data_IF_337191223195
#
_entry.id   IF_337191223195
#
_cell.length_a   1.000
_cell.length_b   1.000
_cell.length_c   1.000
_cell.angle_alpha   90.00
_cell.angle_beta   90.00
_cell.angle_gamma   90.00
#
_symmetry.space_group_name_H-M   'P 1'
#
loop_
_entity.id
_entity.type
_entity.pdbx_description
1 polymer ?
#
# COMPACT_ATOMS: atom_id res chain seq x y z
N UNK A 1 15.37 1.44 -20.42
CA UNK A 1 14.33 1.35 -18.91
C UNK A 1 15.19 1.05 -17.69
N UNK A 2 14.47 1.75 -16.67
CA UNK A 2 15.27 1.52 -15.60
C UNK A 2 14.91 0.77 -14.91
N UNK A 3 16.01 0.34 -14.05
CA UNK A 3 15.65 -1.70 -13.09
C UNK A 3 14.46 -1.71 -12.44
N UNK A 4 13.98 -0.69 -11.84
CA UNK A 4 12.83 -0.63 -11.02
C UNK A 4 11.65 -0.83 -11.86
N UNK A 5 11.57 0.27 -12.79
CA UNK A 5 10.46 -0.48 -13.82
C UNK A 5 10.50 -1.65 -14.19
N UNK A 6 11.98 -2.29 -15.03
CA UNK A 6 11.76 -3.41 -14.88
C UNK A 6 11.28 -4.89 -14.39
N UNK A 7 11.57 -4.25 -12.71
CA UNK A 7 10.99 -5.30 -11.71
C UNK A 7 9.63 -4.86 -11.73
N UNK A 8 8.96 -3.56 -11.71
CA UNK A 8 7.51 -3.69 -11.63
C UNK A 8 6.54 -4.39 -13.05
N UNK A 9 7.52 -4.00 -13.97
CA UNK A 9 6.78 -5.31 -15.20
C UNK A 9 6.92 -6.52 -14.94
N UNK A 10 7.75 -7.27 -14.74
CA UNK A 10 7.99 -8.72 -14.34
C UNK A 10 7.24 -9.04 -13.27
N UNK A 11 7.13 -8.42 -11.86
CA UNK A 11 5.88 -8.52 -11.34
C UNK A 11 4.57 -8.84 -11.78
N UNK A 12 3.76 -7.59 -12.52
CA UNK A 12 2.80 -7.68 -13.26
C UNK A 12 2.92 -8.59 -14.06
N UNK A 13 4.08 -9.62 -14.77
CA UNK A 13 3.57 -10.31 -15.75
C UNK A 13 3.36 -11.67 -14.97
N UNK A 14 3.79 -11.86 -13.68
CA UNK A 14 4.23 -12.98 -12.82
C UNK A 14 2.65 -13.23 -12.47
N UNK A 15 2.19 -11.99 -11.55
CA UNK A 15 0.61 -11.83 -11.14
C UNK A 15 -0.20 -12.26 -12.22
N UNK A 16 -0.04 -12.04 -13.35
CA UNK A 16 -1.03 -12.81 -14.61
C UNK A 16 -0.99 -14.09 -14.38
N UNK A 17 -0.32 -15.11 -14.35
CA UNK A 17 -0.11 -15.87 -13.94
C UNK A 17 -0.61 -16.99 -12.56
N UNK A 18 0.12 -15.90 -11.61
CA UNK A 18 -0.47 -16.64 -10.79
C UNK A 18 -1.76 -15.72 -9.81
N UNK A 19 -2.11 -15.18 -10.23
CA UNK A 19 -3.50 -14.07 -10.20
C UNK A 19 -4.20 -13.87 -11.06
N UNK A 20 -4.83 -14.46 -12.13
CA UNK A 20 -5.38 -13.94 -13.61
C UNK A 20 -5.98 -13.01 -13.29
N UNK A 21 -7.07 -13.02 -12.77
CA UNK A 21 -8.13 -11.87 -12.54
C UNK A 21 -7.61 -10.70 -12.46
N UNK A 22 -6.76 -10.65 -10.92
CA UNK A 22 -5.77 -8.93 -10.91
C UNK A 22 -4.36 -8.67 -11.44
N UNK A 23 -3.85 -9.91 -12.18
CA UNK A 23 -2.85 -9.43 -12.96
C UNK A 23 -3.15 -8.56 -14.24
N UNK A 24 -4.55 -9.09 -14.80
CA UNK A 24 -5.23 -8.83 -16.02
C UNK A 24 -5.59 -7.09 -15.83
N UNK A 25 -5.76 -7.29 -14.28
CA UNK A 25 -5.78 -5.16 -14.37
C UNK A 25 -4.51 -4.70 -14.28
N UNK A 26 -3.55 -5.42 -13.37
CA UNK A 26 -2.48 -4.44 -12.99
C UNK A 26 -1.71 -4.35 -14.18
N UNK A 27 -1.86 -5.02 -15.42
CA UNK A 27 -1.09 -5.34 -16.64
C UNK A 27 -2.08 -4.09 -17.54
N UNK A 28 -3.40 -3.63 -17.22
CA UNK A 28 -3.48 -2.21 -18.21
C UNK A 28 -3.11 -1.03 -17.29
N UNK A 29 -2.64 -1.47 -15.96
CA UNK A 29 -2.32 0.17 -15.39
C UNK A 29 -0.90 0.93 -16.34
N UNK A 30 -0.61 1.90 -16.59
CA UNK A 30 -0.03 2.60 -17.00
C UNK A 30 1.17 3.03 -15.75
N UNK A 31 2.98 2.80 -15.76
CA UNK A 31 3.80 2.89 -14.81
C UNK A 31 4.78 4.18 -15.35
N UNK A 32 4.47 5.05 -14.50
CA UNK A 32 5.26 6.17 -14.56
C UNK A 32 6.01 6.78 -13.17
N UNK A 33 7.44 6.80 -13.69
CA UNK A 33 8.25 6.83 -12.00
C UNK A 33 8.18 9.19 -12.29
N UNK A 34 7.97 9.25 -10.96
CA UNK A 34 7.82 10.66 -10.76
C UNK A 34 8.33 10.85 -8.86
N UNK A 35 9.95 10.96 -8.76
CA UNK A 35 10.42 10.80 -7.57
C UNK A 35 10.41 12.40 -7.06
N UNK A 36 9.96 13.67 -7.54
CA UNK A 36 9.72 14.62 -7.60
C UNK A 36 8.38 14.98 -6.70
N UNK A 37 7.24 14.49 -7.02
CA UNK A 37 5.67 14.67 -6.75
C UNK A 37 5.80 13.37 -5.52
N UNK A 38 5.86 11.72 -6.07
CA UNK A 38 5.79 10.40 -5.37
C UNK A 38 6.87 10.66 -4.67
N UNK A 39 6.31 10.46 -2.97
CA UNK A 39 6.98 9.68 -1.60
C UNK A 39 7.50 8.90 -1.90
N UNK A 40 6.33 8.05 -2.34
CA UNK A 40 6.16 6.81 -1.85
C UNK A 40 5.96 5.54 -3.34
N UNK A 41 4.53 4.92 -3.35
CA UNK A 41 3.99 4.63 -4.97
C UNK A 41 2.50 4.94 -4.45
N UNK A 42 1.97 5.49 -5.86
CA UNK A 42 0.60 5.65 -5.53
C UNK A 42 0.02 5.52 -6.94
N UNK A 43 -1.61 5.45 -7.06
CA UNK A 43 -2.35 5.24 -7.98
C UNK A 43 -3.12 6.02 -8.47
N UNK A 44 -3.80 6.51 -9.34
CA UNK A 44 -4.98 7.37 -9.83
C UNK A 44 -6.40 6.10 -10.41
N UNK A 45 -5.95 5.03 -10.11
CA UNK A 45 -6.66 3.54 -11.03
C UNK A 45 -6.55 3.46 -12.60
N UNK A 46 -5.85 4.55 -13.47
CA UNK A 46 -5.36 4.21 -14.69
C UNK A 46 -3.47 4.11 -14.89
N UNK A 47 -2.58 5.19 -13.51
CA UNK A 47 -1.04 4.71 -14.02
C UNK A 47 -0.76 4.59 -12.27
N UNK A 48 0.15 4.05 -12.45
CA UNK A 48 0.63 3.66 -11.24
C UNK A 48 2.07 4.97 -10.98
N UNK A 49 1.99 5.93 -10.02
CA UNK A 49 3.51 6.68 -9.63
C UNK A 49 4.09 6.28 -8.34
N UNK A 50 5.48 5.79 -9.15
CA UNK A 50 6.47 5.58 -8.11
C UNK A 50 7.53 6.20 -7.70
N UNK A 51 7.74 6.36 -6.65
CA UNK A 51 9.10 6.92 -6.23
C UNK A 51 10.43 5.93 -6.51
N UNK A 52 11.53 5.75 -7.06
CA UNK A 52 12.43 4.61 -7.55
C UNK A 52 12.94 4.19 -6.11
N UNK A 53 13.22 5.51 -4.74
CA UNK A 53 14.18 5.59 -4.19
C UNK A 53 12.87 5.17 -2.96
N UNK A 54 12.30 4.87 -2.69
CA UNK A 54 10.80 4.11 -2.16
C UNK A 54 11.03 2.88 -2.43
N UNK A 55 11.03 2.01 -3.40
CA UNK A 55 10.24 0.87 -3.80
C UNK A 55 11.31 0.19 -3.69
N UNK A 56 13.06 0.71 -4.02
CA UNK A 56 14.30 -0.37 -4.13
C UNK A 56 14.37 -0.67 -2.16
N UNK A 57 13.49 0.10 -1.65
CA UNK A 57 13.84 -0.35 0.05
C UNK A 57 13.09 -1.52 0.30
N UNK A 58 11.84 -1.89 -0.88
CA UNK A 58 11.31 -2.86 -0.30
C UNK A 58 11.58 -4.44 -1.07
N UNK A 59 11.36 -5.25 -0.91
CA UNK A 59 11.51 -6.99 -1.45
C UNK A 59 10.34 -6.73 -2.30
N UNK A 60 10.62 -8.07 -3.46
CA UNK A 60 9.63 -8.02 -4.21
C UNK A 60 8.06 -8.21 -4.26
N UNK A 61 8.28 -9.17 -3.09
CA UNK A 61 6.67 -9.77 -2.56
C UNK A 61 6.35 -8.56 -1.92
N UNK A 62 6.85 -7.52 -1.20
CA UNK A 62 6.50 -6.26 -0.67
C UNK A 62 5.93 -5.32 -1.56
N UNK A 63 6.38 -4.95 -2.50
CA UNK A 63 5.99 -4.79 -3.91
C UNK A 63 4.93 -4.65 -4.55
N UNK A 64 4.90 -5.91 -4.16
CA UNK A 64 3.33 -6.80 -4.90
C UNK A 64 2.20 -6.14 -4.12
N UNK A 65 2.53 -6.43 -3.05
CA UNK A 65 1.53 -5.87 -1.54
C UNK A 65 1.39 -4.70 -1.93
N UNK A 66 2.14 -3.38 -2.24
CA UNK A 66 1.75 -2.34 -2.28
C UNK A 66 0.63 -2.29 -3.84
N UNK A 67 1.20 -2.76 -4.88
CA UNK A 67 0.27 -2.95 -6.14
C UNK A 67 -1.22 -2.99 -5.75
N UNK A 68 -1.06 -4.15 -5.04
CA UNK A 68 -2.63 -4.74 -4.11
C UNK A 68 -3.18 -3.83 -3.74
N UNK A 69 -2.72 -3.19 -2.21
CA UNK A 69 -3.08 -2.46 -2.16
C UNK A 69 -3.75 -0.93 -2.87
N UNK A 70 -2.55 -0.41 -3.50
CA UNK A 70 -2.68 0.56 -4.33
C UNK A 70 -4.32 0.37 -5.11
N UNK A 71 -4.69 -0.54 -5.73
CA UNK A 71 -5.59 -1.18 -6.94
C UNK A 71 -7.06 -1.07 -5.71
N UNK A 72 -6.72 -1.42 -4.60
CA UNK A 72 -8.09 -2.24 -3.48
C UNK A 72 -9.02 -0.72 -3.37
N UNK A 73 -8.06 0.47 -3.36
CA UNK A 73 -8.36 1.87 -3.13
C UNK A 73 -9.61 1.83 -4.70
N UNK A 74 -9.48 1.81 -5.44
CA UNK A 74 -10.55 1.93 -6.73
C UNK A 74 -11.02 0.98 -7.09
N UNK A 75 -11.04 -0.51 -6.49
CA UNK A 75 -11.64 -1.52 -6.54
C UNK A 75 -12.75 -1.16 -5.50
N UNK A 76 -12.32 -0.95 -4.01
CA UNK A 76 -13.83 -0.71 -2.95
C UNK A 76 -14.49 0.55 -3.18
N UNK A 77 -14.12 1.06 -4.26
CA UNK A 77 -14.46 2.81 -4.19
C UNK A 77 -14.06 3.80 -2.99
N UNK A 78 -13.27 3.54 -2.70
CA UNK A 78 -12.93 4.46 -1.62
C UNK A 78 -11.53 5.81 -1.91
N UNK A 79 -11.36 5.54 -2.86
CA UNK A 79 -10.21 7.00 -3.26
C UNK A 79 -10.93 7.66 -3.44
N UNK A 80 -12.13 8.10 -2.85
CA UNK A 80 -12.63 9.61 -2.95
C UNK A 80 -13.26 9.65 -1.43
N UNK A 81 -12.78 10.64 -0.45
CA UNK A 81 -13.53 11.05 0.75
C UNK A 81 -15.04 11.65 0.12
N UNK A 82 -15.70 10.85 1.39
CA UNK A 82 -17.19 11.21 1.07
C UNK A 82 -17.33 12.84 2.07
N UNK A 83 -18.87 14.29 1.20
CA UNK A 83 -18.66 15.17 1.53
C UNK A 83 -19.22 15.35 3.08
N UNK A 84 -18.32 16.23 4.10
CA UNK A 84 -18.46 16.12 5.17
C UNK A 84 -17.92 15.38 6.33
N UNK A 85 -17.05 14.65 5.98
CA UNK A 85 -15.66 13.62 6.72
C UNK A 85 -14.55 14.30 6.34
N UNK A 86 -13.62 13.81 7.30
CA UNK A 86 -12.27 14.51 7.69
C UNK A 86 -11.21 13.48 6.69
N UNK A 87 -10.87 14.28 5.35
CA UNK A 87 -10.61 13.52 4.63
C UNK A 87 -8.91 12.80 5.38
N UNK A 88 -8.11 13.37 5.90
CA UNK A 88 -6.82 12.13 6.79
C UNK A 88 -7.54 11.44 7.14
N UNK A 89 -8.35 11.68 8.25
CA UNK A 89 -9.43 10.07 9.09
C UNK A 89 -9.50 8.87 7.74
N UNK A 90 -10.58 9.90 6.90
CA UNK A 90 -10.81 9.13 5.93
C UNK A 90 -10.27 8.18 5.18
N UNK A 91 -8.47 9.00 4.68
CA UNK A 91 -7.29 7.93 4.12
C UNK A 91 -6.48 6.98 4.85
N UNK A 92 -6.45 7.22 6.34
CA UNK A 92 -5.92 6.23 7.20
C UNK A 92 -7.00 4.81 7.43
N UNK A 93 -8.61 5.38 6.87
CA UNK A 93 -9.56 4.16 7.28
C UNK A 93 -9.80 3.37 5.93
N UNK A 94 -9.30 4.13 4.53
CA UNK A 94 -9.15 3.56 3.40
C UNK A 94 -7.90 2.47 3.05
N UNK A 95 -7.13 2.99 3.98
CA UNK A 95 -5.92 2.26 4.16
C UNK A 95 -5.73 1.17 5.07
N UNK A 96 -6.81 1.58 5.76
CA UNK A 96 -6.44 0.00 6.99
C UNK A 96 -7.57 -0.90 6.12
N UNK A 97 -8.77 -0.79 5.35
CA UNK A 97 -10.03 -1.46 4.36
C UNK A 97 -8.82 -2.29 3.64
N UNK A 98 -7.89 -1.37 2.47
CA UNK A 98 -7.15 -1.79 1.81
C UNK A 98 -6.05 -2.97 2.03
N UNK A 99 -5.29 -2.52 2.93
CA UNK A 99 -4.55 -3.50 3.62
C UNK A 99 -5.06 -4.86 4.79
N UNK A 100 -6.35 -4.52 5.12
CA UNK A 100 -7.28 -5.66 5.47
C UNK A 100 -7.32 -6.98 4.02
N UNK A 101 -7.60 -5.99 3.54
CA UNK A 101 -8.11 -6.74 2.39
C UNK A 101 -6.76 -7.45 1.53
N UNK A 102 -5.68 -6.94 1.38
CA UNK A 102 -4.20 -7.46 0.84
C UNK A 102 -3.97 -8.46 1.86
N UNK A 103 -4.27 -8.66 2.97
CA UNK A 103 -4.13 -9.58 4.16
C UNK A 103 -4.78 -10.40 4.13
N UNK A 104 -6.09 -10.80 4.12
CA UNK A 104 -7.17 -11.53 4.01
C UNK A 104 -6.90 -12.26 2.91
N UNK A 105 -6.86 -11.63 1.44
CA UNK A 105 -6.77 -12.65 0.60
C UNK A 105 -5.67 -12.83 -0.23
N UNK A 106 -4.38 -12.68 0.90
CA UNK A 106 -2.78 -13.23 0.55
C UNK A 106 -2.25 -12.62 -0.34
N UNK A 107 -2.75 -11.49 -0.64
CA UNK A 107 -1.82 -11.09 -2.02
C UNK A 107 -0.36 -10.28 -2.07
N UNK A 108 0.61 -10.86 -2.02
CA UNK A 108 2.05 -10.66 -1.54
C UNK A 108 2.04 -10.32 -0.68
N UNK A 109 3.46 -9.54 -0.30
CA UNK A 109 3.80 -9.29 1.33
C UNK A 109 3.28 -7.84 2.11
N UNK A 110 3.01 -7.55 3.23
CA UNK A 110 2.60 -6.75 4.16
C UNK A 110 3.33 -5.96 4.77
N UNK A 111 4.23 -4.71 4.18
CA UNK A 111 5.68 -4.21 5.25
C UNK A 111 5.05 -4.03 6.44
N UNK A 112 6.02 -4.25 7.55
CA UNK A 112 6.11 -4.37 8.83
C UNK A 112 5.30 -2.98 9.79
N UNK A 113 5.73 -1.90 9.43
CA UNK A 113 4.84 -0.96 9.70
C UNK A 113 2.91 -0.68 9.73
N UNK A 114 2.58 -1.56 8.79
CA UNK A 114 1.42 -1.74 8.43
C UNK A 114 0.94 -3.18 9.40
N UNK A 115 1.70 -4.09 9.44
CA UNK A 115 1.64 -5.32 9.96
C UNK A 115 1.40 -5.06 11.76
N UNK A 116 2.43 -3.67 12.31
CA UNK A 116 2.19 -3.52 13.56
C UNK A 116 0.97 -2.93 13.69
N UNK A 117 0.76 -1.85 12.77
CA UNK A 117 -0.73 -1.02 12.84
C UNK A 117 -1.96 -1.47 12.84
N UNK A 118 -2.11 -3.31 11.66
CA UNK A 118 -2.72 -3.83 11.90
C UNK A 118 -3.31 -4.89 13.76
N UNK A 119 -2.08 -5.28 13.88
CA UNK A 119 -1.86 -5.86 15.18
C UNK A 119 -2.75 -4.79 15.76
N UNK A 120 -2.14 -3.52 15.79
CA UNK A 120 -2.85 -2.46 17.07
C UNK A 120 -4.27 -2.58 17.78
N UNK A 121 -4.30 -2.21 16.12
CA UNK A 121 -6.11 -2.09 15.98
C UNK A 121 -7.27 -3.38 16.64
N UNK A 122 -7.03 -4.56 16.09
CA UNK A 122 -6.86 -5.30 16.88
C UNK A 122 -6.70 -6.37 18.52
N UNK A 123 -6.08 -4.84 19.21
CA UNK A 123 -6.49 -4.78 20.31
C UNK A 123 -7.45 -4.10 21.27
N UNK A 124 -8.34 -3.53 20.80
CA UNK A 124 -9.52 -2.41 20.82
C UNK A 124 -10.63 -3.63 20.10
N UNK A 125 -11.41 -3.64 21.26
CA UNK A 125 -12.79 -4.27 21.16
C UNK A 125 -13.47 -3.07 20.51
N UNK A 126 -14.15 -3.76 18.89
CA UNK A 126 -14.84 -3.67 18.57
C UNK A 126 -14.60 -3.23 16.77
N UNK A 127 -12.91 -3.34 16.45
CA UNK A 127 -12.55 -3.51 15.40
C UNK A 127 -12.76 -4.92 14.77
N UNK A 128 -13.30 -5.18 13.21
CA UNK A 128 -13.35 -6.25 12.59
C UNK A 128 -12.73 -6.00 11.58
N UNK A 129 -12.28 -7.59 10.90
CA UNK A 129 -11.36 -7.57 9.47
C UNK A 129 -12.74 -7.35 8.45
N UNK A 130 -14.03 -6.78 8.64
CA UNK A 130 -15.00 -7.22 7.91
C UNK A 130 -15.36 -6.00 8.28
N UNK A 131 -15.03 -5.18 8.62
CA UNK A 131 -15.81 -3.85 8.32
C UNK A 131 -15.35 -3.01 7.23
N UNK A 132 -16.48 -2.39 6.50
CA UNK A 132 -16.14 -1.23 6.11
C UNK A 132 -15.45 0.05 5.85
N UNK A 133 -14.91 0.86 4.85
CA UNK A 133 -14.35 2.25 5.07
C UNK A 133 -15.08 3.19 6.08
N UNK A 134 -16.34 2.97 6.05
CA UNK A 134 -17.51 3.44 6.76
C UNK A 134 -17.29 3.50 8.19
N UNK A 135 -17.46 2.37 8.85
CA UNK A 135 -17.31 1.56 9.87
C UNK A 135 -16.06 2.73 10.47
N UNK A 136 -14.73 1.66 9.68
CA UNK A 136 -13.75 2.35 10.27
C UNK A 136 -13.36 3.11 10.70
N UNK A 137 -13.56 4.47 9.74
CA UNK A 137 -13.64 5.92 9.97
C UNK A 137 -14.46 6.30 11.32
N UNK A 138 -15.31 5.40 11.63
CA UNK A 138 -16.53 6.02 12.70
C UNK A 138 -15.42 5.46 13.85
N UNK A 139 -14.70 4.14 14.06
CA UNK A 139 -14.27 3.63 14.78
C UNK A 139 -13.03 4.63 15.42
N UNK A 140 -12.26 4.72 14.20
CA UNK A 140 -10.82 5.16 14.31
C UNK A 140 -10.96 7.18 14.80
N UNK A 141 -12.63 7.56 14.03
CA UNK A 141 -12.62 8.71 14.73
C UNK A 141 -12.67 8.81 16.20
N UNK A 142 -12.80 8.40 16.88
CA UNK A 142 -12.82 8.09 18.29
C UNK A 142 -11.13 8.01 19.21
N UNK A 143 -11.05 7.66 18.47
CA UNK A 143 -9.37 7.73 18.54
C UNK A 143 -8.61 8.83 19.31
N UNK A 144 -7.59 8.56 20.15
CA UNK A 144 -6.67 9.55 20.80
C UNK A 144 -5.72 10.07 19.81
N UNK A 145 -4.85 11.06 19.54
CA UNK A 145 -3.86 11.11 19.03
C UNK A 145 -3.33 10.82 18.89
N UNK A 146 -3.11 10.33 20.13
CA UNK A 146 -1.64 8.88 20.78
C UNK A 146 -1.87 7.62 20.10
N UNK A 147 -3.19 7.41 19.74
CA UNK A 147 -3.59 6.19 18.82
C UNK A 147 -3.82 6.44 17.42
N UNK A 148 -4.07 7.01 16.95
CA UNK A 148 -3.78 7.74 15.55
C UNK A 148 -2.35 8.19 15.55
N UNK A 149 -1.59 8.25 16.36
CA UNK A 149 -0.27 8.53 15.46
C UNK A 149 0.56 7.06 15.96
N UNK A 150 -0.29 6.22 16.46
CA UNK A 150 0.56 4.72 16.36
C UNK A 150 0.29 4.21 14.72
N UNK A 151 -1.03 4.35 14.41
CA UNK A 151 -1.56 3.81 13.10
C UNK A 151 -1.78 4.31 12.18
N UNK A 152 -0.53 5.83 11.93
CA UNK A 152 -0.18 6.70 10.40
C UNK A 152 0.82 6.08 9.92
N UNK A 153 1.27 5.42 10.22
CA UNK A 153 2.00 4.52 9.22
C UNK A 153 1.37 3.66 8.52
N UNK A 154 0.34 3.23 8.57
CA UNK A 154 -0.50 2.71 7.85
C UNK A 154 -0.60 3.19 6.27
N UNK A 155 -0.68 4.94 6.13
CA UNK A 155 -0.24 5.39 4.92
C UNK A 155 0.54 5.67 4.44
N UNK A 156 0.97 4.17 3.66
CA UNK A 156 2.03 3.73 2.36
C UNK A 156 1.76 4.19 1.55
N UNK A 157 0.96 5.00 0.73
CA UNK A 157 0.79 5.86 -0.24
C UNK A 157 0.95 7.04 -0.05
N UNK A 158 1.56 8.46 -0.82
CA UNK A 158 1.30 9.45 -0.56
C UNK A 158 0.25 9.83 -1.19
N UNK A 159 -1.24 10.15 -0.76
CA UNK A 159 -1.85 11.10 -0.98
C UNK A 159 -1.59 12.44 -0.39
N UNK A 160 -0.52 12.83 -1.25
CA UNK A 160 -0.07 14.35 -0.88
C UNK A 160 -0.83 14.85 0.87
N UNK A 161 0.38 14.63 2.15
CA UNK A 161 0.64 15.90 2.71
C UNK A 161 2.23 14.95 3.93
N UNK A 162 3.46 15.56 3.81
CA UNK A 162 4.78 15.58 4.39
C UNK A 162 5.66 14.56 4.95
N UNK A 163 6.87 14.20 4.52
CA UNK A 163 7.91 13.97 4.71
C UNK A 163 8.42 12.90 6.76
N UNK A 164 8.71 11.85 6.32
CA UNK A 164 9.23 11.35 7.18
C UNK A 164 11.31 11.13 6.85
N UNK A 165 12.05 12.11 6.90
CA UNK A 165 13.57 11.80 6.93
C UNK A 165 13.67 10.39 7.47
N UNK A 166 14.46 9.59 6.34
CA UNK A 166 15.38 7.93 6.71
C UNK A 166 16.75 7.93 6.51
N UNK A 167 17.53 7.63 6.99
CA UNK A 167 19.14 7.74 6.83
C UNK A 167 19.46 6.20 6.10
N UNK A 168 19.99 6.38 5.02
CA UNK A 168 20.23 5.34 3.62
C UNK A 168 21.57 4.67 3.89
N UNK A 169 21.60 3.54 4.41
CA UNK A 169 22.89 3.03 4.85
C UNK A 169 22.20 1.21 4.65
N UNK A 170 22.66 0.65 3.40
CA UNK A 170 22.68 -0.88 4.20
C UNK A 170 21.31 -1.91 3.35
N UNK A 171 21.98 -2.36 1.98
CA UNK A 171 21.27 -3.32 1.34
C UNK A 171 21.84 -4.23 0.74
N UNK A 172 22.41 -5.30 1.51
CA UNK A 172 23.73 -6.00 0.29
C UNK A 172 23.31 -6.42 -1.05
N UNK A 173 23.69 -6.49 -1.88
CA UNK A 173 23.38 -6.95 -3.89
C UNK A 173 23.09 -8.78 -3.34
N UNK A 174 23.03 -9.87 -2.41
CA UNK A 174 23.19 -10.87 -2.15
C UNK A 174 21.55 -11.64 -2.34
N UNK A 175 20.36 -10.39 -2.34
CA UNK A 175 18.95 -11.12 -2.95
C UNK A 175 19.08 -11.34 -4.00
N UNK A 176 19.77 -11.34 -5.18
CA UNK A 176 19.84 -11.12 -6.42
C UNK A 176 19.92 -12.19 -7.77
N UNK A 177 20.71 -13.10 -7.04
CA UNK A 177 20.95 -14.71 -7.32
C UNK A 177 20.59 -15.76 -6.88
N UNK A 178 20.24 -16.61 -7.39
CA UNK A 178 19.91 -17.99 -7.93
C UNK A 178 18.63 -18.79 -6.65
N UNK A 179 17.82 -18.70 -7.59
CA UNK A 179 16.84 -20.50 -7.39
C UNK A 179 17.29 -20.82 -8.73
N UNK A 180 17.66 -21.60 -9.18
CA UNK A 180 18.09 -22.56 -10.04
C UNK A 180 16.72 -23.81 -10.64
N UNK A 181 16.41 -23.75 -11.72
CA UNK A 181 15.65 -24.67 -12.28
C UNK A 181 14.41 -24.80 -12.25
#
# INVERSE_FOLDING_TARGET
MDKIQEILLKLRIKELTDNQYFGSLMIKMDLEQNNDWCKSFASNGNTWFYNREFVKNYKANVVVGLMYHSMMHFALGNSICPEGKDKSLWDIAADIESWTSVKFMNLGGIPDCVSMALLYLNKFDGYSTEMTVDQIYDFISNFSKEDLDRIIDIRMDSHLDKKVEFDPLEIPESEFVSNEL
#
